data_IF_394415936160
#
_entry.id   IF_394415936160
#
_cell.length_a   1.000
_cell.length_b   1.000
_cell.length_c   1.000
_cell.angle_alpha   90.00
_cell.angle_beta   90.00
_cell.angle_gamma   90.00
#
_symmetry.space_group_name_H-M   'P 1'
#
loop_
_entity.id
_entity.type
_entity.pdbx_description
1 polymer ?
#
# COMPACT_ATOMS: atom_id res chain seq x y z
N UNK A 1 11.78 31.60 -1.06
CA UNK A 1 10.79 31.68 -0.41
C UNK A 1 9.31 31.79 -1.28
N UNK A 2 9.06 31.11 -1.91
CA UNK A 2 7.68 30.70 -3.33
C UNK A 2 6.39 31.36 -2.90
N UNK A 3 5.70 31.83 -3.02
CA UNK A 3 4.78 32.65 -2.84
C UNK A 3 3.65 31.43 -3.00
N UNK A 4 2.61 30.97 -1.97
CA UNK A 4 1.69 29.89 -2.19
C UNK A 4 0.19 30.59 -2.54
N UNK A 5 0.42 31.84 -2.75
CA UNK A 5 -1.07 32.24 -3.40
C UNK A 5 -1.15 31.49 -4.69
N UNK A 6 -2.28 30.07 -4.39
CA UNK A 6 -2.79 29.66 -5.27
C UNK A 6 -3.68 30.42 -6.45
N UNK A 7 -3.29 30.19 -8.03
CA UNK A 7 -4.40 30.99 -8.57
C UNK A 7 -5.40 29.73 -8.89
N UNK A 8 -6.89 30.19 -8.59
CA UNK A 8 -7.73 29.34 -8.07
C UNK A 8 -8.10 28.97 -9.97
N UNK A 9 -7.41 27.84 -10.46
CA UNK A 9 -7.84 27.46 -11.34
C UNK A 9 -9.07 26.09 -11.63
N UNK A 10 -10.22 26.38 -11.81
CA UNK A 10 -11.35 25.34 -11.46
C UNK A 10 -11.52 24.16 -11.51
N UNK A 11 -10.45 23.88 -12.93
CA UNK A 11 -10.05 22.52 -13.62
C UNK A 11 -8.88 22.16 -13.10
N UNK A 12 -8.22 22.58 -11.82
CA UNK A 12 -7.15 21.87 -10.89
C UNK A 12 -7.73 21.35 -9.81
N UNK A 13 -7.17 20.03 -9.95
CA UNK A 13 -7.35 18.81 -8.86
C UNK A 13 -6.65 20.08 -7.39
N UNK A 14 -7.47 19.73 -6.05
CA UNK A 14 -7.17 20.59 -5.20
C UNK A 14 -6.06 20.40 -4.54
N UNK A 15 -5.55 19.47 -5.11
CA UNK A 15 -3.80 19.53 -4.01
C UNK A 15 -3.15 19.25 -5.52
N UNK A 16 -1.67 19.92 -4.90
CA UNK A 16 -0.32 19.51 -5.48
C UNK A 16 -0.30 17.99 -6.03
N UNK A 17 -0.22 18.00 -7.34
CA UNK A 17 0.34 16.10 -7.91
C UNK A 17 2.06 16.40 -8.08
N UNK A 18 2.22 15.50 -7.62
CA UNK A 18 3.86 15.23 -7.34
C UNK A 18 4.20 13.84 -8.38
N UNK A 19 5.69 14.39 -9.16
CA UNK A 19 6.04 13.22 -9.81
C UNK A 19 6.62 12.01 -9.24
N UNK A 20 6.17 10.99 -9.17
CA UNK A 20 6.90 9.88 -8.76
C UNK A 20 8.38 9.99 -7.51
N UNK A 21 9.33 10.42 -9.08
CA UNK A 21 10.50 10.53 -8.54
C UNK A 21 10.82 11.93 -7.60
N UNK A 22 9.71 12.75 -7.59
CA UNK A 22 9.75 14.01 -6.53
C UNK A 22 9.30 13.29 -5.18
N UNK A 23 8.51 12.84 -5.40
CA UNK A 23 8.18 11.52 -3.92
C UNK A 23 9.37 10.82 -3.74
N UNK A 24 9.81 10.12 -4.26
CA UNK A 24 10.86 9.24 -3.59
C UNK A 24 11.99 10.68 -3.07
N UNK A 25 12.30 11.46 -3.84
CA UNK A 25 13.45 12.22 -3.55
C UNK A 25 12.82 13.33 -2.33
N UNK A 26 11.83 13.66 -1.89
CA UNK A 26 11.00 14.27 -1.32
C UNK A 26 10.84 13.51 0.23
N UNK A 27 10.32 11.70 0.38
CA UNK A 27 10.39 10.79 1.78
C UNK A 27 11.89 11.11 2.48
N UNK A 28 13.12 11.29 1.41
CA UNK A 28 14.43 11.04 2.17
C UNK A 28 14.63 12.10 2.66
N UNK A 29 14.57 13.21 1.97
CA UNK A 29 14.86 14.70 2.75
C UNK A 29 13.67 15.02 3.62
N UNK A 30 12.63 14.84 3.62
CA UNK A 30 11.60 14.86 5.09
C UNK A 30 12.15 14.04 6.05
N UNK A 31 12.44 12.67 5.99
CA UNK A 31 12.94 11.50 6.96
C UNK A 31 14.01 12.33 7.56
N UNK A 32 15.41 12.58 6.65
CA UNK A 32 16.91 13.84 7.17
C UNK A 32 15.71 14.93 8.14
N UNK A 33 15.02 15.56 6.90
CA UNK A 33 14.94 17.34 8.04
C UNK A 33 14.07 17.02 9.01
N UNK A 34 13.11 15.56 9.66
CA UNK A 34 12.33 15.79 11.00
C UNK A 34 13.15 15.03 11.82
N UNK A 35 14.39 14.34 11.85
CA UNK A 35 15.46 13.27 12.17
C UNK A 35 14.78 12.01 12.34
N UNK A 36 13.30 11.90 11.41
CA UNK A 36 13.22 9.93 10.98
C UNK A 36 13.81 9.38 10.66
N UNK A 37 13.42 7.83 10.59
CA UNK A 37 13.97 7.00 9.84
C UNK A 37 12.69 7.03 8.32
N UNK A 38 13.24 6.12 7.52
CA UNK A 38 12.47 5.35 6.54
C UNK A 38 11.40 4.55 7.10
N UNK A 39 11.95 3.95 7.67
CA UNK A 39 10.83 3.21 8.51
C UNK A 39 9.59 4.05 9.71
N UNK A 40 9.64 4.95 10.21
CA UNK A 40 8.79 5.46 11.01
C UNK A 40 7.92 6.19 9.84
N UNK A 41 8.38 6.72 8.57
CA UNK A 41 7.58 7.23 7.81
C UNK A 41 6.65 6.40 7.26
N UNK A 42 6.96 4.80 6.80
CA UNK A 42 6.38 3.49 6.32
C UNK A 42 5.32 3.30 7.38
N UNK A 43 5.77 4.00 9.06
CA UNK A 43 4.88 3.53 9.88
C UNK A 43 3.21 4.54 10.11
N UNK A 44 3.88 5.69 9.78
CA UNK A 44 2.83 6.92 9.23
C UNK A 44 1.75 6.76 7.99
N UNK A 45 2.45 6.38 7.27
CA UNK A 45 2.01 6.31 5.82
C UNK A 45 0.96 4.51 5.65
N UNK A 46 1.50 3.60 6.06
CA UNK A 46 0.53 2.65 6.68
C UNK A 46 -0.42 3.05 7.51
N UNK A 47 -0.28 3.48 8.48
CA UNK A 47 -1.54 4.79 9.69
C UNK A 47 -2.12 5.08 9.05
N UNK A 48 -2.03 5.85 7.98
CA UNK A 48 -2.64 6.57 7.74
C UNK A 48 -3.83 5.63 6.15
N UNK A 49 -3.13 5.01 5.81
CA UNK A 49 -4.04 4.07 4.65
C UNK A 49 -4.81 3.11 5.50
N UNK A 50 -4.55 2.58 6.95
CA UNK A 50 -5.62 2.40 7.92
C UNK A 50 -6.23 2.48 8.54
N UNK A 51 -6.26 4.26 8.83
CA UNK A 51 -7.49 5.18 9.16
C UNK A 51 -8.50 5.52 7.70
N UNK A 52 -7.74 6.09 6.41
CA UNK A 52 -8.67 6.41 5.52
C UNK A 52 -9.64 4.59 5.13
N UNK A 53 -8.93 3.49 5.03
CA UNK A 53 -9.59 2.14 4.93
C UNK A 53 -10.85 1.95 5.89
N UNK A 54 -10.25 2.33 7.87
CA UNK A 54 -11.37 1.86 8.54
C UNK A 54 -12.97 3.17 8.44
N UNK A 55 -12.67 4.16 8.22
CA UNK A 55 -13.22 5.28 7.89
C UNK A 55 -14.23 5.49 6.43
N UNK A 56 -14.08 4.46 5.60
CA UNK A 56 -14.05 4.35 4.36
C UNK A 56 -14.91 2.98 4.82
N UNK A 57 -14.80 2.06 4.97
CA UNK A 57 -14.80 0.72 5.12
C UNK A 57 -15.67 0.43 6.66
N UNK A 58 -16.19 1.39 7.60
CA UNK A 58 -16.30 1.11 9.08
C UNK A 58 -16.96 -0.06 9.24
N UNK A 59 -18.14 -0.85 8.58
CA UNK A 59 -18.49 -2.08 8.58
C UNK A 59 -17.55 -3.13 8.30
N UNK A 60 -16.77 -3.07 7.53
CA UNK A 60 -15.65 -4.14 7.17
C UNK A 60 -15.03 -5.16 8.59
N UNK A 61 -14.98 -6.67 8.35
CA UNK A 61 -14.77 -7.26 9.71
C UNK A 61 -13.32 -8.01 9.24
N UNK A 62 -13.55 -8.32 7.66
CA UNK A 62 -12.34 -9.18 7.66
C UNK A 62 -12.10 -9.10 6.01
N UNK A 63 -10.65 -8.11 6.31
CA UNK A 63 -9.58 -7.92 5.49
C UNK A 63 -8.49 -8.44 4.63
N UNK A 64 -8.66 -8.92 3.49
CA UNK A 64 -7.68 -9.37 2.61
C UNK A 64 -6.37 -8.17 1.75
N UNK A 65 -5.51 -8.59 2.65
CA UNK A 65 -4.15 -7.32 2.54
C UNK A 65 -3.60 -8.39 1.57
N UNK A 66 -3.02 -7.68 -0.12
CA UNK A 66 -2.11 -8.02 -0.75
C UNK A 66 -0.93 -7.16 -0.53
N UNK A 67 0.34 -7.78 -0.31
CA UNK A 67 1.20 -7.36 -0.11
C UNK A 67 3.02 -7.75 -0.96
N UNK A 68 3.09 -6.53 -1.48
CA UNK A 68 4.22 -6.90 -2.84
C UNK A 68 5.39 -6.78 -2.12
N UNK A 69 6.65 -7.24 -3.12
CA UNK A 69 7.83 -7.18 -2.14
C UNK A 69 8.50 -5.53 -2.85
N UNK A 70 7.90 -5.43 -2.16
CA UNK A 70 8.87 -3.49 -1.87
C UNK A 70 7.95 -3.00 -0.79
N UNK A 71 8.49 -1.52 -0.65
CA UNK A 71 7.92 -0.55 0.89
C UNK A 71 6.21 -0.42 0.53
N UNK A 72 5.71 -0.23 -0.59
CA UNK A 72 4.11 -0.54 -0.80
C UNK A 72 3.56 -1.77 -0.08
N UNK A 73 4.41 -2.76 -0.15
CA UNK A 73 3.85 -4.21 0.59
C UNK A 73 4.18 -4.11 2.15
N UNK A 74 5.54 -3.33 2.21
CA UNK A 74 5.81 -3.15 4.10
C UNK A 74 4.82 -2.07 4.43
N UNK A 75 3.69 -1.36 3.95
CA UNK A 75 2.90 -0.10 4.41
C UNK A 75 1.38 -1.21 4.60
N UNK A 76 1.76 -2.18 3.82
CA UNK A 76 0.37 -3.04 3.52
C UNK A 76 0.64 -4.28 5.06
N UNK A 77 1.77 -4.10 5.34
CA UNK A 77 2.02 -5.12 6.66
C UNK A 77 1.74 -4.47 8.22
N UNK A 78 1.99 -2.90 8.06
CA UNK A 78 1.27 -1.89 8.75
C UNK A 78 0.07 -1.88 8.60
N UNK A 79 -0.85 -1.71 7.86
CA UNK A 79 -2.14 -1.58 7.63
C UNK A 79 -2.58 -3.22 8.38
N UNK A 80 -2.20 -4.07 8.25
CA UNK A 80 -2.64 -5.43 8.90
C UNK A 80 -2.64 -5.51 9.97
N UNK A 81 -0.80 -5.68 10.71
CA UNK A 81 -1.19 -5.17 12.12
C UNK A 81 -1.83 -4.34 13.05
N UNK A 82 -2.44 -2.85 12.74
CA UNK A 82 -3.02 -1.92 12.88
C UNK A 82 -4.37 -2.57 13.21
N UNK A 83 -5.23 -3.19 11.71
CA UNK A 83 -6.37 -3.68 11.68
C UNK A 83 -6.80 -4.81 12.63
N UNK A 84 -5.68 -5.60 12.47
CA UNK A 84 -5.76 -6.81 13.85
C UNK A 84 -5.48 -6.20 15.31
N UNK A 85 -4.74 -5.16 15.56
CA UNK A 85 -4.38 -4.59 16.60
C UNK A 85 -5.99 -4.29 17.16
N UNK A 86 -7.57 -3.62 16.39
CA UNK A 86 -8.73 -3.47 16.49
C UNK A 86 -9.36 -3.98 16.35
N UNK A 87 -8.99 -5.92 16.39
CA UNK A 87 -10.12 -6.97 16.17
C UNK A 87 -10.82 -6.79 15.15
N UNK A 88 -10.01 -6.23 13.53
CA UNK A 88 -10.53 -6.37 12.01
C UNK A 88 -9.56 -8.19 11.87
N UNK A 89 -10.16 -9.31 11.48
CA UNK A 89 -9.60 -10.68 10.94
C UNK A 89 -8.81 -9.82 9.90
N UNK A 90 -7.96 -10.46 9.99
CA UNK A 90 -6.95 -9.97 8.44
C UNK A 90 -6.67 -11.55 7.96
N UNK A 91 -6.83 -11.55 6.33
CA UNK A 91 -5.62 -12.38 5.66
C UNK A 91 -4.74 -11.69 4.94
N UNK A 92 -3.65 -11.91 4.96
CA UNK A 92 -2.30 -11.25 4.39
C UNK A 92 -1.55 -12.26 3.63
N UNK A 93 -1.81 -12.05 2.49
CA UNK A 93 -0.85 -12.50 1.18
C UNK A 93 0.03 -11.66 0.86
N UNK A 94 1.41 -12.21 0.83
CA UNK A 94 2.73 -11.54 0.47
C UNK A 94 3.16 -12.78 -0.84
N UNK A 95 3.96 -11.65 -1.52
CA UNK A 95 4.49 -11.91 -3.08
C UNK A 95 5.88 -12.41 -2.62
N UNK A 96 5.98 -13.79 -2.76
CA UNK A 96 7.49 -14.32 -2.09
C UNK A 96 8.49 -13.76 -3.43
N UNK A 97 9.86 -13.76 -2.96
CA UNK A 97 10.78 -13.07 -3.82
C UNK A 97 12.16 -13.78 -3.82
N UNK A 98 13.24 -14.12 -4.70
CA UNK A 98 14.47 -14.57 -4.23
C UNK A 98 15.07 -13.51 -3.80
N UNK A 99 14.93 -12.34 -3.69
CA UNK A 99 15.53 -10.72 -3.68
C UNK A 99 15.16 -10.08 -2.43
N UNK A 100 16.52 -10.34 -1.53
CA UNK A 100 15.76 -9.01 -0.18
C UNK A 100 14.75 -8.39 -0.09
N UNK A 101 14.44 -8.09 1.03
CA UNK A 101 12.91 -7.09 0.92
C UNK A 101 13.69 -5.56 1.70
N UNK A 102 13.41 -4.69 1.26
CA UNK A 102 14.14 -3.56 1.57
C UNK A 102 13.29 -3.28 2.96
N UNK A 103 14.56 -2.69 3.65
CA UNK A 103 15.12 -2.81 5.22
C UNK A 103 13.93 -2.45 5.76
N UNK A 104 13.08 -1.09 5.45
CA UNK A 104 11.37 -0.85 5.96
C UNK A 104 10.36 -1.98 5.66
N UNK A 105 10.37 -2.08 4.74
CA UNK A 105 9.36 -3.66 4.44
C UNK A 105 9.73 -4.98 5.17
N UNK A 106 11.21 -4.81 5.27
CA UNK A 106 11.65 -6.16 6.18
C UNK A 106 11.21 -5.86 7.68
N UNK A 107 11.36 -5.11 8.12
CA UNK A 107 11.15 -4.54 9.96
C UNK A 107 9.52 -4.58 10.16
N UNK A 108 8.73 -4.18 9.05
CA UNK A 108 6.85 -4.35 8.95
C UNK A 108 6.97 -5.48 8.73
N UNK A 109 7.43 -6.47 7.94
CA UNK A 109 7.18 -7.82 7.88
C UNK A 109 7.13 -8.25 9.59
N UNK A 110 8.44 -8.29 10.06
CA UNK A 110 8.81 -8.84 10.92
C UNK A 110 7.75 -8.55 12.52
N UNK A 111 7.43 -7.13 12.20
CA UNK A 111 5.85 -6.82 13.28
C UNK A 111 5.32 -7.21 13.19
N UNK A 112 4.39 -7.11 11.84
CA UNK A 112 3.61 -8.35 11.65
C UNK A 112 3.76 -9.38 12.58
N UNK A 113 4.49 -10.40 12.15
CA UNK A 113 4.42 -11.59 12.21
C UNK A 113 4.96 -11.57 13.97
N UNK A 114 5.45 -10.80 14.60
CA UNK A 114 5.81 -10.48 16.00
C UNK A 114 4.75 -10.52 16.50
N UNK A 115 3.57 -9.88 16.58
CA UNK A 115 1.89 -9.69 16.69
C UNK A 115 1.72 -10.84 16.26
N UNK A 116 1.68 -11.79 15.75
CA UNK A 116 0.73 -13.14 15.75
C UNK A 116 0.07 -13.69 14.57
N UNK A 117 0.58 -12.36 13.80
CA UNK A 117 0.53 -12.67 12.59
C UNK A 117 0.88 -13.59 11.31
N UNK A 118 -0.60 -14.11 10.42
CA UNK A 118 0.44 -15.55 9.73
C UNK A 118 0.46 -14.52 8.30
N UNK A 119 1.54 -15.28 7.46
CA UNK A 119 1.51 -14.55 5.98
C UNK A 119 1.54 -15.92 4.65
N UNK A 120 0.33 -16.12 3.82
CA UNK A 120 -0.57 -16.64 3.03
C UNK A 120 0.92 -16.30 1.83
N UNK A 121 1.00 -17.61 1.27
CA UNK A 121 1.16 -17.84 -0.18
C UNK A 121 0.00 -17.15 -0.99
N UNK A 122 0.59 -16.25 -1.93
CA UNK A 122 -0.21 -15.85 -2.63
C UNK A 122 -1.55 -16.42 -3.53
N UNK A 123 -0.89 -18.06 -3.83
CA UNK A 123 -1.47 -18.76 -4.39
C UNK A 123 -2.68 -19.62 -3.36
N UNK A 124 -3.11 -19.23 -2.21
CA UNK A 124 -3.84 -19.73 -1.72
C UNK A 124 -5.46 -19.55 -2.43
N UNK A 125 -6.29 -20.51 -2.16
CA UNK A 125 -7.78 -20.03 -1.97
C UNK A 125 -7.94 -18.81 -0.98
N UNK A 126 -8.79 -17.85 -1.90
CA UNK A 126 -9.42 -16.60 -1.09
C UNK A 126 -10.24 -17.08 -0.02
N UNK A 127 -10.27 -16.64 1.07
CA UNK A 127 -11.34 -16.48 2.39
C UNK A 127 -12.46 -16.40 1.58
N UNK A 128 -14.09 -16.92 1.77
CA UNK A 128 -15.42 -16.94 1.40
C UNK A 128 -15.95 -15.37 1.51
N UNK A 129 -15.81 -15.00 2.94
CA UNK A 129 -16.16 -13.88 3.09
C UNK A 129 -14.93 -12.79 2.94
N UNK A 130 -14.53 -11.80 2.45
CA UNK A 130 -14.19 -10.77 2.02
C UNK A 130 -14.45 -9.18 2.36
N UNK A 131 -14.53 -8.86 3.08
CA UNK A 131 -15.17 -7.34 3.24
C UNK A 131 -14.32 -6.24 2.43
N UNK A 132 -12.99 -5.99 2.76
CA UNK A 132 -12.29 -5.39 2.17
C UNK A 132 -11.31 -5.86 1.49
N UNK A 133 -10.58 -5.84 0.28
CA UNK A 133 -9.55 -6.01 -0.28
C UNK A 133 -8.47 -4.73 -0.19
N UNK A 134 -7.17 -4.70 0.61
CA UNK A 134 -6.08 -3.64 0.78
C UNK A 134 -4.74 -4.17 -0.53
N UNK A 135 -4.67 -3.27 -1.19
CA UNK A 135 -4.09 -3.20 -3.00
C UNK A 135 -2.71 -2.93 -2.33
N UNK A 136 -1.58 -3.55 -1.77
CA UNK A 136 -0.40 -2.87 -1.13
C UNK A 136 0.75 -3.79 -2.24
N UNK A 137 0.09 -4.24 -3.93
CA UNK A 137 1.08 -5.33 -4.51
C UNK A 137 2.10 -3.82 -4.61
N UNK A 138 1.89 -2.93 -5.78
CA UNK A 138 2.52 -2.23 -6.54
C UNK A 138 2.49 -0.54 -6.11
N UNK A 139 3.70 0.19 -5.49
CA UNK A 139 3.20 1.71 -5.71
C UNK A 139 3.77 2.30 -7.23
N UNK A 140 4.28 3.49 -6.94
CA UNK A 140 4.56 4.84 -7.88
C UNK A 140 6.13 3.74 -8.44
N UNK A 141 6.42 2.89 -8.22
CA UNK A 141 8.24 2.30 -8.91
C UNK A 141 7.52 1.46 -10.12
N UNK A 142 6.27 1.25 -10.24
CA UNK A 142 6.03 0.44 -11.63
C UNK A 142 6.50 1.29 -12.80
N UNK A 143 7.52 0.54 -13.48
CA UNK A 143 8.13 0.99 -14.98
C UNK A 143 7.75 0.03 -16.34
N UNK A 144 7.17 -1.07 -15.83
CA UNK A 144 6.64 -2.21 -16.82
C UNK A 144 5.77 -2.92 -16.49
N UNK A 145 5.22 -3.66 -17.45
CA UNK A 145 4.15 -4.29 -17.23
C UNK A 145 4.43 -5.52 -15.81
N UNK A 146 3.44 -5.61 -14.91
CA UNK A 146 3.55 -6.50 -14.03
C UNK A 146 3.96 -8.01 -13.90
N UNK A 147 4.29 -8.44 -13.53
CA UNK A 147 4.85 -10.03 -13.49
C UNK A 147 3.39 -11.00 -13.17
N UNK A 148 3.76 -11.60 -14.21
CA UNK A 148 2.14 -12.60 -14.08
C UNK A 148 1.50 -12.90 -12.70
N UNK A 149 2.43 -13.41 -11.93
CA UNK A 149 1.76 -13.34 -10.80
C UNK A 149 1.32 -12.81 -9.80
N UNK A 150 1.99 -11.14 -10.43
CA UNK A 150 1.39 -10.06 -9.77
C UNK A 150 -0.35 -9.86 -10.92
N UNK A 151 0.09 -9.83 -11.97
CA UNK A 151 -1.18 -9.95 -12.83
C UNK A 151 -2.64 -10.43 -12.65
N UNK A 152 -2.06 -11.88 -11.90
CA UNK A 152 -3.28 -12.78 -11.18
C UNK A 152 -3.69 -12.56 -10.21
N UNK A 153 -3.37 -11.90 -9.55
CA UNK A 153 -3.54 -11.47 -7.94
C UNK A 153 -4.42 -10.22 -8.58
N UNK A 154 -4.01 -9.01 -9.53
CA UNK A 154 -4.89 -7.91 -10.13
C UNK A 154 -6.12 -8.84 -10.67
N UNK A 155 -5.97 -9.25 -11.26
CA UNK A 155 -7.06 -9.55 -12.04
C UNK A 155 -8.10 -10.60 -10.79
N UNK A 156 -8.01 -11.10 -10.58
CA UNK A 156 -8.47 -12.41 -8.86
C UNK A 156 -9.03 -10.62 -8.39
N UNK A 157 -8.33 -9.80 -7.47
CA UNK A 157 -8.94 -8.55 -6.89
C UNK A 157 -10.02 -7.93 -7.56
N UNK A 158 -9.81 -7.71 -8.76
CA UNK A 158 -10.71 -6.80 -9.55
C UNK A 158 -11.95 -8.01 -10.08
N UNK A 159 -11.64 -8.89 -10.02
CA UNK A 159 -13.30 -10.04 -10.32
C UNK A 159 -13.89 -10.10 -9.02
N UNK A 160 -13.64 -9.90 -7.53
CA UNK A 160 -13.63 -9.65 -6.37
C UNK A 160 -14.80 -9.09 -6.22
N UNK A 161 -15.77 -9.59 -5.48
CA UNK A 161 -17.05 -8.19 -5.48
C UNK A 161 -16.39 -7.44 -3.82
N UNK A 162 -15.74 -7.80 -3.37
CA UNK A 162 -15.41 -6.87 -2.37
C UNK A 162 -14.57 -5.26 -2.90
N UNK A 163 -15.17 -4.20 -2.19
CA UNK A 163 -14.42 -2.83 -2.72
C UNK A 163 -12.66 -2.87 -2.46
N UNK A 164 -11.83 -2.43 -3.41
CA UNK A 164 -10.41 -2.41 -2.80
C UNK A 164 -10.11 -1.17 -2.63
N UNK A 165 -9.63 -1.14 -1.76
CA UNK A 165 -8.32 0.04 -1.13
C UNK A 165 -6.79 0.11 -1.56
N UNK A 166 -6.72 0.56 -2.46
CA UNK A 166 -5.18 0.61 -2.89
C UNK A 166 -4.39 1.87 -1.98
N UNK A 167 -3.20 1.03 -1.80
CA UNK A 167 -2.63 1.95 -0.68
C UNK A 167 -1.10 2.60 -1.95
N UNK A 168 -0.71 3.51 -2.20
CA UNK A 168 -0.07 4.85 -2.73
C UNK A 168 -0.89 4.78 -4.20
N UNK A 169 -0.93 3.94 -5.12
CA UNK A 169 -1.67 3.52 -6.26
C UNK A 169 -2.20 2.82 -7.02
N UNK A 170 -3.02 2.64 -7.34
CA UNK A 170 -3.65 1.21 -8.13
C UNK A 170 -2.52 0.30 -8.57
N UNK A 171 -2.57 -0.90 -8.30
CA UNK A 171 -1.42 -1.61 -8.44
C UNK A 171 -1.54 -2.06 -10.24
N UNK A 172 -0.24 -1.77 -11.02
CA UNK A 172 -0.56 -2.32 -12.52
C UNK A 172 -0.63 -0.67 -12.87
N UNK A 173 -1.21 0.46 -12.39
CA UNK A 173 -1.12 1.47 -12.92
C UNK A 173 0.41 2.25 -13.02
N UNK A 174 0.91 2.67 -14.19
CA UNK A 174 2.05 3.56 -14.19
C UNK A 174 1.41 5.40 -13.16
N UNK A 175 2.23 5.73 -12.35
CA UNK A 175 1.99 6.48 -11.98
C UNK A 175 2.23 7.93 -12.17
N UNK A 176 2.69 8.10 -13.41
CA UNK A 176 2.84 9.33 -14.34
C UNK A 176 1.86 9.61 -15.08
N UNK A 177 1.08 8.63 -15.80
CA UNK A 177 -0.14 8.18 -16.54
C UNK A 177 -1.16 8.15 -16.42
N UNK A 178 -1.29 7.44 -15.51
CA UNK A 178 -2.39 6.48 -15.19
C UNK A 178 -2.96 5.42 -16.17
N UNK A 179 -1.93 5.00 -17.02
CA UNK A 179 -1.89 4.23 -17.93
C UNK A 179 -1.63 2.50 -17.79
N UNK A 180 -2.38 1.63 -18.06
CA UNK A 180 -1.86 0.25 -18.23
C UNK A 180 -0.41 -0.10 -18.68
N UNK A 181 0.80 -0.27 -18.45
CA UNK A 181 2.00 -0.63 -19.06
C UNK A 181 1.80 -1.56 -20.39
#
# INVERSE_FOLDING_TARGET
MTDHTMKKNPVSIPHTVWHADDIRRGEREAADALGLTLYELMLRAGEAAFQVCRSAYPDARHWLVLCGHGNNGGDGYVVARLATAVGIEVTLLAQESDKPLPEEAALAREAWLNAGGEIHASNIVWPESVDLIVDALLGTGLQQAPRESISQLIDHANSHPAPIAAVDIPSGLLAETGATP
#
